data_IF_768761038111
#
_entry.id   IF_768761038111
#
_cell.length_a   1.000
_cell.length_b   1.000
_cell.length_c   1.000
_cell.angle_alpha   90.00
_cell.angle_beta   90.00
_cell.angle_gamma   90.00
#
_symmetry.space_group_name_H-M   'P 1'
#
loop_
_entity.id
_entity.type
_entity.pdbx_description
1 polymer ?
#
# COMPACT_ATOMS: atom_id res chain seq x y z
N UNK A 1 -4.78 13.64 15.94
CA UNK A 1 -3.05 14.33 16.40
C UNK A 1 -3.21 14.79 17.68
N UNK A 2 -2.03 14.99 18.23
CA UNK A 2 -2.27 15.20 20.19
C UNK A 2 -2.29 16.87 19.70
N UNK A 3 -1.47 17.27 18.57
CA UNK A 3 -1.49 19.07 18.20
C UNK A 3 -1.43 18.81 16.92
N UNK A 4 -1.44 19.78 15.94
CA UNK A 4 -1.59 20.57 14.73
C UNK A 4 -3.09 19.85 13.97
N UNK A 5 -3.05 19.17 12.44
CA UNK A 5 -4.20 18.97 11.35
C UNK A 5 -3.56 17.75 10.88
N UNK A 6 -4.49 17.16 10.12
CA UNK A 6 -4.26 16.51 9.09
C UNK A 6 -5.61 16.75 8.00
N UNK A 7 -4.68 17.62 7.02
CA UNK A 7 -5.35 17.57 6.11
C UNK A 7 -5.83 16.54 4.70
N UNK A 8 -6.72 16.58 4.03
CA UNK A 8 -7.34 15.29 2.82
C UNK A 8 -7.53 16.20 1.38
N UNK A 9 -6.96 16.58 0.67
CA UNK A 9 -7.52 17.52 -0.48
C UNK A 9 -7.79 19.20 0.41
N UNK A 10 -7.08 19.68 1.05
CA UNK A 10 -7.11 21.37 1.51
C UNK A 10 -8.19 20.72 3.13
N UNK A 11 -9.24 19.76 3.09
CA UNK A 11 -9.87 20.24 4.29
C UNK A 11 -9.33 19.16 5.50
N UNK A 12 -9.72 19.74 6.44
CA UNK A 12 -9.40 19.04 7.72
C UNK A 12 -10.66 18.13 8.31
N UNK A 13 -9.40 16.85 8.60
CA UNK A 13 -10.25 15.36 8.43
C UNK A 13 -10.74 15.59 9.72
N UNK A 14 -10.40 15.80 11.11
CA UNK A 14 -10.52 15.55 12.65
C UNK A 14 -12.33 15.30 12.65
N UNK A 15 -12.95 16.05 11.87
CA UNK A 15 -14.56 15.50 12.56
C UNK A 15 -14.96 14.90 11.16
N UNK A 16 -14.65 14.71 10.23
CA UNK A 16 -15.25 13.76 8.90
C UNK A 16 -14.44 12.72 8.68
N UNK A 17 -15.72 11.99 8.33
CA UNK A 17 -15.07 10.65 8.06
C UNK A 17 -14.90 10.05 6.19
N UNK A 18 -16.04 10.90 5.79
CA UNK A 18 -16.50 10.48 4.26
C UNK A 18 -14.82 10.40 3.39
N UNK A 19 -13.88 11.26 3.71
CA UNK A 19 -12.52 11.25 2.70
C UNK A 19 -12.26 9.52 2.68
N UNK A 20 -12.22 8.31 3.86
CA UNK A 20 -12.09 7.69 4.14
C UNK A 20 -12.57 6.52 2.81
N UNK A 21 -13.81 6.92 2.01
CA UNK A 21 -14.40 6.17 0.83
C UNK A 21 -13.43 6.54 -0.53
N UNK A 22 -12.48 7.16 -0.70
CA UNK A 22 -11.68 7.74 -1.51
C UNK A 22 -10.11 7.39 -0.91
N UNK A 23 -9.80 6.50 -0.31
CA UNK A 23 -8.74 5.79 0.58
C UNK A 23 -8.84 4.12 0.36
N UNK A 24 -8.03 3.50 -0.37
CA UNK A 24 -7.83 1.94 -0.19
C UNK A 24 -6.43 2.07 0.77
N UNK A 25 -6.83 0.87 1.94
CA UNK A 25 -6.08 0.70 2.59
C UNK A 25 -5.35 -0.78 2.49
N UNK A 26 -4.19 -1.37 2.58
CA UNK A 26 -3.46 -2.06 2.83
C UNK A 26 -2.71 -2.73 4.11
N UNK A 27 -2.93 -2.90 5.45
CA UNK A 27 -2.82 -3.32 6.40
C UNK A 27 -1.20 -4.06 6.20
N UNK A 28 -0.11 -4.09 6.96
CA UNK A 28 0.85 -4.94 7.19
C UNK A 28 0.54 -6.54 6.94
N UNK A 29 -0.58 -6.64 8.20
CA UNK A 29 -1.31 -7.74 8.47
C UNK A 29 -2.59 -7.57 8.25
N UNK A 30 -3.51 -8.04 7.51
CA UNK A 30 -5.16 -7.80 7.29
C UNK A 30 -5.38 -8.96 8.50
N UNK A 31 -6.54 -8.29 9.38
CA UNK A 31 -7.33 -8.76 10.23
C UNK A 31 -8.93 -9.36 9.74
N UNK A 32 -9.19 -10.05 9.28
CA UNK A 32 -10.65 -10.20 9.14
C UNK A 32 -11.17 -11.51 9.91
N UNK A 33 -12.39 -11.78 9.96
CA UNK A 33 -13.12 -12.43 11.10
C UNK A 33 -13.25 -13.81 10.65
N UNK A 34 -12.52 -14.36 11.56
CA UNK A 34 -11.80 -15.82 11.30
C UNK A 34 -13.23 -16.89 10.74
N UNK A 35 -13.93 -16.97 11.43
CA UNK A 35 -15.25 -17.67 10.60
C UNK A 35 -15.62 -17.48 9.34
N UNK A 36 -15.29 -16.09 8.69
CA UNK A 36 -15.85 -15.71 7.45
C UNK A 36 -14.83 -16.64 6.50
N UNK A 37 -16.01 -16.74 5.02
CA UNK A 37 -15.15 -17.12 3.76
C UNK A 37 -14.35 -15.47 3.56
N UNK A 38 -13.36 -16.10 1.97
CA UNK A 38 -13.34 -14.53 1.43
C UNK A 38 -14.19 -14.22 0.76
N UNK A 39 -15.15 -15.04 0.26
CA UNK A 39 -16.47 -14.20 -0.57
C UNK A 39 -17.39 -12.85 0.37
N UNK A 40 -17.27 -13.59 1.84
CA UNK A 40 -18.32 -13.08 3.09
C UNK A 40 -17.70 -12.03 3.47
N UNK A 41 -16.21 -12.08 3.22
CA UNK A 41 -15.37 -10.66 3.62
C UNK A 41 -15.46 -9.80 2.60
N UNK A 42 -15.56 -9.93 1.41
CA UNK A 42 -15.44 -9.25 0.32
C UNK A 42 -17.09 -8.45 0.19
N UNK A 43 -17.94 -9.43 0.75
CA UNK A 43 -19.31 -8.78 0.53
C UNK A 43 -19.57 -7.88 1.99
N UNK A 44 -19.05 -8.32 2.89
CA UNK A 44 -19.34 -7.47 3.97
C UNK A 44 -18.97 -6.05 3.85
N UNK A 45 -17.34 -6.34 3.31
CA UNK A 45 -16.75 -4.57 2.86
C UNK A 45 -17.41 -3.89 2.03
N UNK A 46 -17.98 -4.59 0.81
CA UNK A 46 -19.25 -4.04 -0.11
C UNK A 46 -20.17 -3.40 0.26
N UNK A 47 -20.81 -3.94 1.60
CA UNK A 47 -21.94 -3.75 2.11
C UNK A 47 -21.37 -2.59 3.00
N UNK A 48 -20.54 -1.99 3.80
CA UNK A 48 -20.08 -1.18 4.63
C UNK A 48 -19.83 -0.06 3.61
N UNK A 49 -19.06 -0.25 2.81
CA UNK A 49 -18.83 0.54 1.19
C UNK A 49 -19.90 1.60 0.76
N UNK A 50 -21.28 0.29 0.58
CA UNK A 50 -22.55 0.87 0.23
C UNK A 50 -22.32 1.69 -1.03
N UNK A 51 -21.24 1.78 -1.98
CA UNK A 51 -21.15 2.42 -3.35
C UNK A 51 -21.54 1.81 -4.41
N UNK A 52 -22.40 2.17 -5.20
CA UNK A 52 -22.25 2.52 -6.75
C UNK A 52 -21.38 2.22 -7.79
N UNK A 53 -20.33 2.62 -6.96
CA UNK A 53 -19.27 2.30 -8.24
C UNK A 53 -18.75 1.27 -8.56
N UNK A 54 -18.69 1.13 -9.97
CA UNK A 54 -18.10 -0.07 -10.15
C UNK A 54 -16.78 -0.59 -9.87
N UNK A 55 -16.42 -1.65 -9.76
CA UNK A 55 -15.66 -2.06 -8.52
C UNK A 55 -14.51 -3.08 -9.48
N UNK A 56 -13.06 -2.50 -8.57
CA UNK A 56 -12.15 -2.97 -9.57
C UNK A 56 -11.60 -4.13 -8.98
N UNK A 57 -11.69 -5.59 -9.84
CA UNK A 57 -12.20 -6.65 -9.25
C UNK A 57 -10.77 -7.68 -10.25
N UNK A 58 -9.70 -6.65 -10.84
CA UNK A 58 -8.47 -7.22 -11.35
C UNK A 58 -7.49 -7.70 -10.45
N UNK A 59 -7.16 -7.98 -8.94
CA UNK A 59 -6.26 -8.74 -8.25
C UNK A 59 -7.32 -9.58 -8.15
N UNK A 60 -8.72 -9.57 -7.94
CA UNK A 60 -8.97 -10.68 -7.31
C UNK A 60 -8.92 -11.87 -8.58
N UNK A 61 -9.28 -11.77 -9.65
CA UNK A 61 -8.94 -12.37 -11.11
C UNK A 61 -7.45 -12.85 -10.99
N UNK A 62 -6.45 -12.06 -10.42
CA UNK A 62 -5.40 -12.00 -11.07
C UNK A 62 -4.67 -13.11 -9.95
N UNK A 63 -5.28 -13.03 -8.91
CA UNK A 63 -5.00 -14.04 -7.66
C UNK A 63 -5.45 -15.25 -7.63
N UNK A 64 -6.35 -15.51 -8.84
CA UNK A 64 -7.07 -16.31 -8.59
C UNK A 64 -7.97 -16.62 -7.38
N UNK A 65 -8.77 -15.52 -6.77
CA UNK A 65 -9.10 -15.86 -5.34
C UNK A 65 -10.61 -16.34 -6.10
N UNK A 66 -11.29 -16.11 -6.56
CA UNK A 66 -12.29 -16.96 -7.47
C UNK A 66 -12.30 -18.23 -7.14
N UNK A 67 -11.27 -19.02 -7.17
CA UNK A 67 -10.73 -20.43 -7.11
C UNK A 67 -11.04 -21.33 -5.53
N UNK A 68 -11.21 -19.86 -4.54
CA UNK A 68 -10.66 -20.29 -3.45
C UNK A 68 -12.27 -19.52 -2.41
N UNK A 69 -13.20 -18.44 -2.85
CA UNK A 69 -13.80 -17.42 -1.93
C UNK A 69 -14.56 -18.28 -0.79
N UNK A 70 -14.94 -19.63 -1.30
CA UNK A 70 -15.41 -20.65 0.14
C UNK A 70 -14.66 -20.84 0.67
N UNK A 71 -13.40 -20.68 1.18
CA UNK A 71 -12.40 -20.69 1.82
C UNK A 71 -12.43 -19.86 3.54
N UNK A 72 -13.05 -20.67 4.53
CA UNK A 72 -12.72 -19.42 5.33
C UNK A 72 -11.18 -18.76 5.83
N UNK A 73 -11.19 -17.30 6.17
CA UNK A 73 -10.09 -16.41 6.74
C UNK A 73 -8.84 -17.63 7.58
N UNK A 74 -9.20 -17.67 8.38
CA UNK A 74 -8.88 -18.60 9.58
C UNK A 74 -7.71 -19.78 9.06
N UNK A 75 -8.28 -20.36 7.62
CA UNK A 75 -7.60 -21.50 6.71
C UNK A 75 -6.74 -20.88 5.38
N UNK A 76 -6.25 -19.83 5.77
CA UNK A 76 -5.65 -18.98 4.72
C UNK A 76 -4.27 -19.16 4.72
N UNK A 77 -3.12 -19.31 3.91
CA UNK A 77 -1.86 -19.24 5.04
C UNK A 77 -1.60 -17.46 4.50
N UNK A 78 -0.44 -16.84 5.21
CA UNK A 78 -0.13 -15.37 5.03
C UNK A 78 -0.48 -15.06 3.34
N UNK A 79 0.21 -15.71 2.65
CA UNK A 79 0.30 -14.99 1.74
C UNK A 79 -0.64 -15.00 0.63
N UNK A 80 -2.07 -15.70 0.93
CA UNK A 80 -3.26 -15.83 0.29
C UNK A 80 -3.82 -14.40 0.65
N UNK A 81 -3.66 -14.50 2.27
CA UNK A 81 -4.47 -13.46 3.39
C UNK A 81 -4.29 -12.03 3.07
N UNK A 82 -2.51 -12.21 2.11
CA UNK A 82 -1.79 -10.61 1.77
C UNK A 82 -2.56 -10.23 0.78
N UNK A 83 -2.98 -11.39 -0.32
CA UNK A 83 -3.39 -11.51 -1.87
C UNK A 83 -5.62 -10.63 -1.55
N UNK A 84 -5.58 -11.29 -0.54
CA UNK A 84 -6.97 -10.85 0.15
C UNK A 84 -7.01 -9.07 0.50
N UNK A 85 -6.48 -9.26 1.00
CA UNK A 85 -6.05 -7.79 1.65
C UNK A 85 -5.66 -6.55 0.73
N UNK A 86 -4.54 -7.07 -0.28
CA UNK A 86 -4.22 -6.40 -1.37
C UNK A 86 -5.72 -6.05 -2.88
N UNK A 87 -6.14 -7.27 -2.67
CA UNK A 87 -7.32 -7.11 -3.57
C UNK A 87 -8.70 -6.17 -2.59
N UNK A 88 -8.80 -6.42 -1.57
CA UNK A 88 -9.59 -5.06 -1.42
C UNK A 88 -9.11 -3.79 -1.20
N UNK A 89 -8.30 -3.14 -1.31
CA UNK A 89 -7.56 -2.40 -0.74
C UNK A 89 -7.86 -1.19 -2.33
N UNK A 90 -7.27 -2.48 -3.22
CA UNK A 90 -7.83 -2.00 -4.79
C UNK A 90 -9.43 -1.73 -4.87
N UNK A 91 -10.01 -2.89 -4.52
CA UNK A 91 -11.16 -3.10 -4.45
C UNK A 91 -12.24 -1.80 -5.54
N UNK A 92 -12.35 -0.98 -4.64
CA UNK A 92 -13.62 0.51 -4.82
C UNK A 92 -13.07 1.95 -5.55
N UNK A 93 -11.58 1.22 -6.21
CA UNK A 93 -10.75 1.98 -7.28
C UNK A 93 -10.90 3.25 -6.94
N UNK A 94 -9.99 3.66 -5.41
CA UNK A 94 -9.72 4.54 -4.49
C UNK A 94 -8.79 5.93 -5.21
N UNK A 95 -8.85 6.93 -4.58
CA UNK A 95 -7.89 8.00 -5.24
C UNK A 95 -6.48 8.13 -4.43
N UNK A 96 -6.58 7.83 -3.29
CA UNK A 96 -5.43 7.64 -2.59
C UNK A 96 -5.08 5.90 -2.08
N UNK A 97 -4.06 5.31 -2.34
CA UNK A 97 -3.36 4.15 -1.76
C UNK A 97 -2.48 4.25 -0.48
N UNK A 98 -2.77 3.37 0.25
CA UNK A 98 -1.86 3.60 2.06
C UNK A 98 -1.57 1.75 1.74
N UNK A 99 -0.67 1.46 1.68
CA UNK A 99 -0.08 0.24 1.50
C UNK A 99 1.20 0.05 2.21
N UNK A 100 1.29 -0.88 3.72
CA UNK A 100 2.01 -0.91 4.55
C UNK A 100 2.33 -2.46 4.08
N UNK A 101 4.18 -2.67 3.69
CA UNK A 101 4.61 -3.73 3.31
C UNK A 101 3.56 -4.78 2.29
N UNK A 102 3.34 -3.95 0.92
CA UNK A 102 2.39 -4.92 0.41
C UNK A 102 3.48 -6.19 -0.23
N UNK A 103 4.33 -5.90 -0.28
CA UNK A 103 4.95 -7.69 -1.18
C UNK A 103 5.32 -8.42 0.00
N UNK A 104 5.25 -8.18 0.82
CA UNK A 104 5.31 -8.74 2.09
C UNK A 104 4.78 -9.90 2.37
N UNK A 105 5.30 -11.53 2.33
CA UNK A 105 4.90 -12.91 2.13
C UNK A 105 4.29 -13.23 1.12
N UNK A 106 4.15 -12.39 0.09
CA UNK A 106 3.69 -12.72 -1.36
C UNK A 106 4.90 -13.91 -2.02
N UNK A 107 4.37 -14.54 -2.31
CA UNK A 107 5.42 -15.33 -3.55
C UNK A 107 5.69 -14.28 -4.72
N UNK A 108 6.57 -14.82 -5.24
CA UNK A 108 7.40 -13.86 -6.28
C UNK A 108 6.66 -13.93 -7.64
N UNK A 109 5.40 -14.25 -8.10
CA UNK A 109 4.73 -13.69 -9.01
C UNK A 109 3.59 -12.85 -8.63
N UNK A 110 2.75 -13.23 -7.32
CA UNK A 110 1.55 -12.11 -6.74
C UNK A 110 2.67 -11.10 -6.65
N UNK A 111 3.92 -11.13 -6.31
CA UNK A 111 4.57 -9.80 -5.97
C UNK A 111 4.35 -8.77 -7.34
N UNK A 112 5.01 -9.36 -8.44
CA UNK A 112 4.83 -8.86 -9.65
C UNK A 112 3.73 -8.18 -10.13
N UNK A 113 2.37 -9.12 -10.04
CA UNK A 113 1.36 -8.40 -10.08
C UNK A 113 1.11 -7.59 -9.58
N UNK A 114 1.00 -7.30 -7.97
CA UNK A 114 0.75 -6.31 -7.21
C UNK A 114 1.49 -5.14 -7.38
N UNK A 115 3.25 -5.08 -7.76
CA UNK A 115 3.83 -4.25 -8.58
C UNK A 115 3.33 -3.82 -9.87
N UNK A 116 3.12 -4.30 -10.78
CA UNK A 116 2.26 -4.29 -11.85
C UNK A 116 1.08 -3.08 -11.45
N UNK A 117 0.48 -3.64 -10.72
CA UNK A 117 -1.38 -2.68 -10.65
C UNK A 117 -0.40 -1.57 -9.93
N UNK A 118 0.56 -1.54 -8.85
CA UNK A 118 0.32 0.05 -8.08
C UNK A 118 1.21 0.38 -9.67
N UNK A 119 1.82 0.37 -10.48
CA UNK A 119 2.34 1.05 -11.72
C UNK A 119 1.08 1.36 -12.09
N UNK A 120 0.45 0.53 -12.61
CA UNK A 120 -0.76 1.13 -13.44
C UNK A 120 -1.24 2.01 -12.98
N UNK A 121 -1.66 2.24 -11.19
CA UNK A 121 -2.71 2.75 -10.97
C UNK A 121 -1.96 4.75 -10.71
N UNK A 122 -0.49 4.30 -10.47
CA UNK A 122 0.08 5.50 -10.23
C UNK A 122 -0.09 6.16 -11.91
N UNK A 123 0.00 5.42 -12.70
CA UNK A 123 -0.19 6.28 -13.90
C UNK A 123 -1.26 6.98 -14.45
N UNK A 124 -2.26 6.47 -13.79
CA UNK A 124 -3.40 6.97 -13.82
C UNK A 124 -3.79 8.43 -12.82
N UNK A 125 -2.63 8.75 -12.10
CA UNK A 125 -2.59 10.02 -11.60
C UNK A 125 -3.21 9.53 -9.96
N UNK A 126 -3.13 8.36 -9.36
CA UNK A 126 -3.74 8.15 -8.12
C UNK A 126 -2.16 8.34 -7.48
N UNK A 127 -2.40 9.16 -6.18
CA UNK A 127 -1.77 9.08 -4.90
C UNK A 127 -1.37 7.62 -4.41
N UNK A 128 -0.05 7.20 -4.35
CA UNK A 128 0.22 5.72 -3.35
C UNK A 128 1.64 6.00 -2.31
N UNK A 129 1.11 5.73 -1.40
CA UNK A 129 2.05 5.74 -0.55
C UNK A 129 2.23 4.61 0.08
N UNK A 130 3.71 3.89 -0.05
CA UNK A 130 3.87 2.90 0.51
C UNK A 130 5.32 2.84 1.42
N UNK A 131 5.01 2.19 2.35
CA UNK A 131 5.71 1.69 3.43
C UNK A 131 6.81 0.61 2.85
N UNK A 132 7.69 0.29 3.41
CA UNK A 132 8.92 -0.68 3.32
C UNK A 132 9.89 -0.75 3.52
N UNK A 133 10.27 -2.18 4.29
CA UNK A 133 12.30 -1.99 4.81
C UNK A 133 12.58 -2.55 3.54
N UNK A 134 12.47 -3.20 2.69
CA UNK A 134 12.75 -3.87 1.46
C UNK A 134 13.25 -2.63 0.53
N UNK A 135 14.00 -1.86 0.84
CA UNK A 135 14.55 -0.89 -0.55
C UNK A 135 14.62 -1.17 -2.11
N UNK A 136 14.95 -2.69 -2.42
CA UNK A 136 15.40 -2.82 -3.60
C UNK A 136 13.94 -2.96 -4.63
N UNK A 137 12.99 -3.33 -3.35
CA UNK A 137 11.74 -3.94 -4.43
C UNK A 137 10.58 -1.71 -4.70
N UNK A 138 11.55 -1.14 -3.99
CA UNK A 138 10.98 0.63 -4.61
C UNK A 138 11.83 0.68 -5.56
N UNK A 139 12.53 0.75 -5.99
CA UNK A 139 13.36 1.66 -7.54
C UNK A 139 12.63 1.72 -8.63
N UNK A 140 11.88 0.93 -8.69
CA UNK A 140 10.82 1.47 -9.98
C UNK A 140 9.14 1.89 -9.44
N UNK A 141 8.65 1.56 -8.47
CA UNK A 141 7.65 1.87 -7.94
C UNK A 141 7.56 3.01 -7.39
N UNK A 142 8.74 4.34 -7.00
CA UNK A 142 8.54 5.11 -6.32
C UNK A 142 8.87 6.09 -6.88
N UNK A 143 8.53 7.44 -6.35
CA UNK A 143 8.34 8.61 -7.39
C UNK A 143 9.71 9.87 -6.24
N UNK A 144 9.16 9.59 -4.85
CA UNK A 144 9.62 10.37 -4.19
C UNK A 144 9.66 9.18 -2.74
N UNK A 145 10.65 9.88 -1.79
CA UNK A 145 11.11 9.20 -0.40
C UNK A 145 10.92 10.00 0.38
N UNK A 146 10.14 9.67 1.52
CA UNK A 146 10.20 10.50 2.93
C UNK A 146 11.05 9.10 4.12
N UNK A 147 12.16 9.73 4.44
CA UNK A 147 12.67 9.35 5.40
C UNK A 147 12.33 9.79 6.54
N UNK A 148 11.83 8.83 7.69
CA UNK A 148 11.44 8.85 9.24
C UNK A 148 12.53 8.13 9.82
N UNK A 149 13.32 9.10 10.65
CA UNK A 149 13.89 8.06 12.09
C UNK A 149 13.18 8.69 13.51
N UNK A 150 13.01 7.82 14.42
CA UNK A 150 12.81 8.31 15.85
C UNK A 150 11.38 9.35 16.03
N UNK A 151 10.61 8.71 14.79
CA UNK A 151 9.49 10.02 14.74
C UNK A 151 9.97 11.53 14.25
N UNK A 152 11.30 11.38 13.58
CA UNK A 152 11.23 12.72 13.19
C UNK A 152 11.41 12.63 11.56
N UNK A 153 11.14 13.17 10.29
CA UNK A 153 11.34 13.40 9.18
C UNK A 153 13.14 14.01 8.47
N UNK A 154 13.85 13.15 8.31
CA UNK A 154 15.41 13.51 8.08
C UNK A 154 14.88 13.98 6.85
N UNK A 155 14.58 13.38 5.70
CA UNK A 155 14.41 13.89 4.29
C UNK A 155 12.98 13.79 3.62
N UNK A 156 12.41 14.88 2.47
CA UNK A 156 11.58 14.43 1.86
C UNK A 156 12.45 14.79 0.28
N UNK A 157 12.62 14.03 -0.10
CA UNK A 157 13.15 14.60 -2.32
C UNK A 157 12.72 13.45 -2.76
N UNK A 158 12.54 13.07 -4.13
CA UNK A 158 12.78 12.61 -5.43
C UNK A 158 13.72 11.54 -5.34
N UNK A 159 13.22 10.50 -6.01
CA UNK A 159 14.58 9.35 -5.94
C UNK A 159 14.97 9.78 -6.84
N UNK A 160 15.15 10.36 -8.16
CA UNK A 160 16.10 11.38 -8.88
C UNK A 160 16.88 11.74 -8.34
N UNK A 161 16.87 13.06 -7.43
CA UNK A 161 17.68 13.92 -7.16
C UNK A 161 18.53 13.05 -5.85
N UNK A 162 17.77 11.80 -5.17
CA UNK A 162 18.47 11.28 -4.28
C UNK A 162 19.51 10.72 -5.37
N UNK A 163 19.11 9.70 -6.01
CA UNK A 163 20.07 8.98 -6.58
C UNK A 163 21.67 9.79 -7.51
N UNK A 164 21.04 11.08 -7.92
CA UNK A 164 22.15 12.47 -8.51
C UNK A 164 22.82 12.84 -7.46
N UNK A 165 22.70 13.13 -6.21
CA UNK A 165 23.37 12.98 -5.15
C UNK A 165 24.55 12.15 -4.60
N UNK A 166 24.16 11.38 -5.02
CA UNK A 166 24.74 10.26 -4.05
C UNK A 166 25.12 9.60 -5.22
N UNK A 167 25.24 9.61 -6.00
CA UNK A 167 26.09 9.21 -7.23
C UNK A 167 25.91 7.76 -7.52
N UNK A 168 24.46 7.21 -6.96
CA UNK A 168 23.97 6.00 -7.11
C UNK A 168 23.02 5.63 -8.17
N UNK A 169 22.63 4.34 -9.11
CA UNK A 169 21.96 3.47 -9.93
C UNK A 169 20.44 3.48 -8.85
N UNK A 170 21.06 3.05 -7.22
CA UNK A 170 20.33 2.22 -6.64
C UNK A 170 19.64 2.94 -5.47
N UNK A 171 18.38 3.13 -5.08
CA UNK A 171 17.74 3.81 -3.89
C UNK A 171 17.89 3.34 -2.61
N UNK A 172 18.54 2.23 -2.51
CA UNK A 172 18.89 0.62 -1.07
C UNK A 172 20.07 2.10 -1.11
N UNK A 173 21.09 2.23 -2.45
CA UNK A 173 22.29 2.59 -2.16
C UNK A 173 22.25 4.07 -1.49
N UNK A 174 21.76 4.79 -1.76
CA UNK A 174 21.24 6.29 -2.09
C UNK A 174 20.97 6.47 -0.23
N UNK A 175 19.72 5.83 0.34
CA UNK A 175 19.82 5.64 1.55
C UNK A 175 21.07 5.12 2.41
N UNK A 176 21.60 4.13 2.37
CA UNK A 176 22.51 3.46 2.74
C UNK A 176 23.68 5.17 3.16
N UNK A 177 23.66 5.29 1.75
CA UNK A 177 25.08 6.49 1.53
C UNK A 177 24.21 7.74 2.50
N UNK A 178 23.52 8.31 2.61
CA UNK A 178 23.00 9.48 3.46
C UNK A 178 23.11 8.79 4.83
N UNK A 179 22.51 7.54 5.13
CA UNK A 179 22.38 6.74 6.69
C UNK A 179 23.62 6.83 7.32
N UNK A 180 24.57 6.61 6.67
CA UNK A 180 26.53 6.25 6.82
C UNK A 180 27.02 7.83 6.97
N UNK A 181 26.65 8.37 6.54
CA UNK A 181 26.75 10.03 6.50
C UNK A 181 26.36 10.66 7.92
N UNK A 182 24.95 10.77 8.31
CA UNK A 182 24.70 11.27 9.14
C UNK A 182 24.98 10.91 10.84
N UNK A 183 25.50 9.24 10.82
CA UNK A 183 26.16 8.65 11.66
C UNK A 183 27.67 9.23 11.86
N UNK A 184 28.44 9.66 10.94
CA UNK A 184 29.46 10.03 11.71
C UNK A 184 29.90 11.82 12.10
N UNK A 185 28.54 12.18 12.20
CA UNK A 185 28.36 13.82 12.26
C UNK A 185 28.47 13.46 14.23
#
# INVERSE_FOLDING_TARGET
PTSGAILFNGKNIASDYHYRHQIGYMPQKGRYPDNMTIGQVIDMIKDIRNTKSELDEQLIDAFRLNDIMDKKMMNLSGGTTQKVSASLAFLFNPDVLILDEPTAGLDPLAAEILKEKIIAENKKGKLIFITSHLLSELDDLVTDVVLMQEGDIRFHMSTSLLKEQTNTTSLAKAITYILKRDHVQ
#
